data_IF_275321562253
#
_entry.id   IF_275321562253
#
_cell.length_a   1.000
_cell.length_b   1.000
_cell.length_c   1.000
_cell.angle_alpha   90.00
_cell.angle_beta   90.00
_cell.angle_gamma   90.00
#
_symmetry.space_group_name_H-M   'P 1'
#
loop_
_entity.id
_entity.type
_entity.pdbx_description
1 polymer ?
#
# COMPACT_ATOMS: atom_id res chain seq x y z
N UNK A 1 12.16 0.95 -6.86
CA UNK A 1 11.47 2.22 -5.90
C UNK A 1 10.98 0.93 -4.77
N UNK A 2 11.51 1.53 -3.64
CA UNK A 2 10.66 0.78 -2.16
C UNK A 2 9.58 2.37 -2.10
N UNK A 3 8.09 1.31 -1.57
CA UNK A 3 7.37 1.97 -1.20
C UNK A 3 7.28 1.32 0.46
N UNK A 4 5.95 1.86 0.99
CA UNK A 4 5.26 0.95 2.45
C UNK A 4 4.34 0.70 1.62
N UNK A 5 3.31 1.24 1.02
CA UNK A 5 2.30 1.28 -0.04
C UNK A 5 1.79 1.04 -1.01
N UNK A 6 1.61 0.63 -1.62
CA UNK A 6 0.54 0.67 -3.64
C UNK A 6 1.02 1.84 -3.59
N UNK A 7 1.64 2.10 -4.30
CA UNK A 7 1.63 3.76 -4.46
C UNK A 7 0.42 4.45 -5.62
N UNK A 8 -0.50 5.53 -5.07
CA UNK A 8 -1.27 6.15 -6.23
C UNK A 8 -0.94 5.99 -7.38
N UNK A 9 -1.98 6.77 -8.13
CA UNK A 9 -1.94 7.34 -9.36
C UNK A 9 -0.79 8.35 -9.64
N UNK A 10 -0.83 9.21 -9.04
CA UNK A 10 0.16 10.20 -8.93
C UNK A 10 1.55 10.17 -8.61
N UNK A 11 1.99 8.94 -7.28
CA UNK A 11 3.00 8.26 -7.33
C UNK A 11 3.82 7.54 -7.97
N UNK A 12 3.01 6.58 -9.08
CA UNK A 12 3.30 6.01 -9.89
C UNK A 12 3.67 6.81 -10.78
N UNK A 13 3.25 7.68 -11.69
CA UNK A 13 3.48 9.07 -12.26
C UNK A 13 4.90 9.17 -11.99
N UNK A 14 4.95 9.65 -10.78
CA UNK A 14 6.39 10.22 -10.34
C UNK A 14 7.59 9.34 -10.17
N UNK A 15 6.95 8.15 -10.02
CA UNK A 15 8.00 6.88 -10.20
C UNK A 15 8.48 6.55 -11.83
N UNK A 16 7.61 6.70 -12.44
CA UNK A 16 7.77 6.74 -13.64
C UNK A 16 8.98 7.79 -14.69
N UNK A 17 8.61 8.80 -14.24
CA UNK A 17 9.26 9.82 -14.24
C UNK A 17 10.99 9.75 -14.14
N UNK A 18 11.13 9.28 -13.25
CA UNK A 18 12.38 9.19 -12.52
C UNK A 18 13.03 7.91 -13.30
N UNK A 19 12.35 7.34 -13.80
CA UNK A 19 13.30 6.04 -14.46
C UNK A 19 13.48 4.86 -14.33
N UNK A 20 12.38 4.95 -12.77
CA UNK A 20 12.55 3.14 -12.47
C UNK A 20 11.42 2.26 -13.15
N UNK A 21 12.10 0.91 -13.59
CA UNK A 21 11.35 0.11 -14.14
C UNK A 21 10.54 -0.43 -13.56
N UNK A 22 11.21 -0.59 -11.56
CA UNK A 22 9.99 -1.50 -11.46
C UNK A 22 9.90 -1.28 -9.70
N UNK A 23 8.72 -1.29 -9.24
CA UNK A 23 8.83 -1.17 -7.44
C UNK A 23 7.89 -2.14 -6.55
N UNK A 24 8.37 -1.85 -5.42
CA UNK A 24 8.30 -2.96 -4.18
C UNK A 24 7.51 -2.21 -3.06
N UNK A 25 6.31 -2.94 -3.17
CA UNK A 25 5.80 -2.55 -1.91
C UNK A 25 5.13 -3.44 -1.23
N UNK A 26 5.14 -3.29 0.40
CA UNK A 26 4.71 -4.12 1.19
C UNK A 26 2.76 -3.64 1.83
N UNK A 27 2.09 -2.63 1.82
CA UNK A 27 0.77 -2.93 2.08
C UNK A 27 0.36 -2.92 0.88
N UNK A 28 -0.65 -3.53 0.38
CA UNK A 28 -1.36 -3.16 -1.39
C UNK A 28 -2.25 -1.95 -0.44
N UNK A 29 -3.35 -1.26 -1.70
CA UNK A 29 -4.40 -0.81 -1.19
C UNK A 29 -5.98 -1.44 -0.57
N UNK A 30 -6.00 -2.78 -0.72
CA UNK A 30 -6.63 -3.75 0.33
C UNK A 30 -6.28 -3.63 1.30
N UNK A 31 -4.79 -3.87 2.02
CA UNK A 31 -4.47 -4.09 2.93
C UNK A 31 -4.74 -2.74 3.88
N UNK A 32 -4.58 -1.51 3.00
CA UNK A 32 -4.55 -0.34 3.42
C UNK A 32 -6.07 -0.28 4.01
N UNK A 33 -6.91 -0.67 3.13
CA UNK A 33 -8.57 0.03 3.31
C UNK A 33 -8.87 -1.00 4.71
N UNK A 34 -8.65 -2.18 4.93
CA UNK A 34 -9.03 -2.66 6.06
C UNK A 34 -8.33 -2.86 7.25
N UNK A 35 -7.19 -1.87 7.44
CA UNK A 35 -6.33 -1.97 8.15
C UNK A 35 -6.65 -0.36 9.04
N UNK A 36 -6.10 0.35 8.13
CA UNK A 36 -6.34 2.05 8.11
C UNK A 36 -7.75 2.69 8.27
N UNK A 37 -8.48 2.37 7.79
CA UNK A 37 -10.02 3.12 7.53
C UNK A 37 -10.11 4.67 6.83
N UNK A 38 -9.09 4.00 5.48
CA UNK A 38 -8.93 4.63 4.23
C UNK A 38 -9.72 4.49 3.40
N UNK A 39 -11.12 4.91 3.41
CA UNK A 39 -11.64 3.77 1.89
C UNK A 39 -11.87 4.50 1.29
N UNK A 40 -11.53 5.68 0.86
CA UNK A 40 -11.67 6.92 -0.33
C UNK A 40 -10.49 6.48 -1.17
N UNK A 41 -9.44 5.93 -0.66
CA UNK A 41 -8.30 5.26 -1.70
C UNK A 41 -9.28 4.72 -2.70
N UNK A 42 -9.92 3.06 -2.41
CA UNK A 42 -10.22 2.66 -3.43
C UNK A 42 -11.50 3.52 -4.41
N UNK A 43 -12.37 4.18 -3.87
CA UNK A 43 -13.34 5.09 -4.39
C UNK A 43 -12.76 6.27 -5.40
N UNK A 44 -11.50 6.85 -4.97
CA UNK A 44 -10.62 7.86 -5.79
C UNK A 44 -10.42 6.76 -7.11
N UNK A 45 -9.91 5.63 -6.76
CA UNK A 45 -9.45 4.85 -7.95
C UNK A 45 -10.45 4.93 -9.06
N UNK A 46 -11.78 3.95 -8.55
CA UNK A 46 -12.87 3.71 -9.29
C UNK A 46 -13.46 5.40 -10.10
N UNK A 47 -13.80 6.18 -9.34
CA UNK A 47 -13.98 7.69 -9.47
C UNK A 47 -13.69 8.52 -11.10
N UNK A 48 -12.19 8.27 -10.52
CA UNK A 48 -11.36 9.21 -11.44
C UNK A 48 -10.24 8.17 -12.25
N UNK A 49 -10.22 6.93 -11.97
CA UNK A 49 -9.37 6.20 -12.60
C UNK A 49 -10.40 4.86 -13.20
N UNK A 50 -11.35 4.76 -13.06
CA UNK A 50 -12.58 3.95 -13.57
C UNK A 50 -11.82 2.04 -13.42
N UNK A 51 -11.23 1.81 -12.54
CA UNK A 51 -10.60 1.17 -12.04
C UNK A 51 -11.43 0.23 -10.60
N UNK A 52 -11.78 -0.55 -10.55
CA UNK A 52 -12.34 -1.52 -9.73
C UNK A 52 -11.01 -2.60 -9.00
N UNK A 53 -11.24 -2.43 -7.37
CA UNK A 53 -10.49 -3.05 -6.28
C UNK A 53 -9.62 -3.82 -7.09
N UNK A 54 -8.54 -4.27 -7.43
CA UNK A 54 -7.53 -5.38 -7.66
C UNK A 54 -7.55 -5.13 -8.98
N UNK A 55 -8.09 -4.02 -9.82
CA UNK A 55 -7.85 -4.18 -11.44
C UNK A 55 -6.41 -3.37 -12.09
N UNK A 56 -5.69 -3.15 -10.75
CA UNK A 56 -4.24 -2.38 -11.10
C UNK A 56 -3.32 -3.46 -12.05
N UNK A 57 -2.74 -2.66 -13.18
CA UNK A 57 -1.75 -3.05 -13.85
C UNK A 57 -0.60 -3.77 -12.76
N UNK A 58 -0.37 -4.32 -12.29
CA UNK A 58 0.64 -5.34 -11.65
C UNK A 58 1.96 -5.22 -12.61
N UNK A 59 2.15 -5.11 -13.71
CA UNK A 59 2.85 -5.04 -15.00
C UNK A 59 2.35 -4.56 -16.30
N UNK A 60 2.98 -3.51 -17.30
CA UNK A 60 2.87 -2.20 -17.92
C UNK A 60 4.11 -2.30 -18.66
N UNK A 61 4.16 -1.34 -20.11
CA UNK A 61 5.38 -0.79 -20.39
C UNK A 61 6.28 0.04 -19.69
N UNK A 62 6.12 0.64 -18.69
CA UNK A 62 6.77 1.32 -17.80
C UNK A 62 7.60 0.51 -16.45
N UNK A 63 6.97 -0.19 -15.78
CA UNK A 63 7.13 -1.11 -14.68
C UNK A 63 6.54 -2.28 -14.40
N UNK A 64 7.23 -2.86 -13.31
CA UNK A 64 6.86 -4.00 -12.77
C UNK A 64 6.35 -3.81 -11.28
N UNK A 65 5.78 -4.31 -10.70
CA UNK A 65 5.07 -4.38 -9.16
C UNK A 65 5.05 -5.47 -8.51
N UNK A 66 6.03 -5.36 -7.06
CA UNK A 66 6.28 -6.50 -6.30
C UNK A 66 5.68 -6.27 -5.26
N UNK A 67 4.57 -6.61 -5.04
CA UNK A 67 4.31 -7.02 -3.27
C UNK A 67 5.20 -8.12 -2.76
N UNK A 68 6.06 -7.18 -1.46
CA UNK A 68 6.89 -8.14 -0.54
C UNK A 68 6.77 -9.02 0.33
N UNK A 69 4.89 -8.66 0.78
CA UNK A 69 4.32 -9.83 1.00
C UNK A 69 4.02 -11.02 0.30
N UNK A 70 4.14 -11.14 -0.73
CA UNK A 70 3.58 -12.18 -1.43
C UNK A 70 4.86 -12.76 -1.60
N UNK A 71 6.21 -12.13 -2.16
CA UNK A 71 7.08 -12.63 -1.88
C UNK A 71 8.49 -13.17 -0.50
N UNK A 72 7.55 -12.97 0.53
CA UNK A 72 7.74 -12.91 1.73
C UNK A 72 7.33 -14.74 1.75
N UNK A 73 6.02 -14.98 1.19
CA UNK A 73 5.28 -16.70 1.27
C UNK A 73 5.60 -17.16 0.55
N UNK A 74 6.70 -17.02 -0.36
CA UNK A 74 7.23 -17.75 -1.43
C UNK A 74 8.57 -18.13 -0.91
N UNK A 75 8.96 -18.07 0.32
CA UNK A 75 10.39 -18.31 0.87
C UNK A 75 10.36 -19.79 1.52
N UNK A 76 11.76 -20.38 1.67
CA UNK A 76 11.92 -21.16 2.67
C UNK A 76 11.06 -21.16 3.94
N UNK A 77 10.70 -21.82 4.61
CA UNK A 77 10.05 -21.59 5.58
C UNK A 77 10.58 -21.14 6.98
N UNK A 78 12.04 -20.78 7.12
CA UNK A 78 12.77 -20.51 8.33
C UNK A 78 12.69 -18.71 7.77
N UNK A 79 13.16 -18.21 6.60
CA UNK A 79 13.28 -17.16 6.32
C UNK A 79 11.91 -16.86 5.76
N UNK A 80 10.78 -16.91 5.83
CA UNK A 80 9.58 -16.92 5.90
C UNK A 80 9.01 -16.33 7.24
N UNK A 81 8.94 -17.70 8.10
CA UNK A 81 9.02 -17.54 9.43
C UNK A 81 9.26 -15.99 9.87
N UNK A 82 10.59 -15.90 9.93
CA UNK A 82 11.44 -14.61 10.39
C UNK A 82 11.10 -13.26 9.73
N UNK A 83 10.45 -13.59 8.75
CA UNK A 83 10.55 -11.96 7.91
C UNK A 83 8.68 -11.92 8.24
N UNK A 84 8.04 -12.61 8.27
CA UNK A 84 6.60 -12.83 8.67
C UNK A 84 6.72 -11.89 10.08
N UNK A 85 7.24 -12.28 10.79
CA UNK A 85 7.20 -11.54 12.19
C UNK A 85 7.65 -9.96 12.30
N UNK A 86 8.92 -10.34 11.30
CA UNK A 86 9.07 -8.44 11.72
C UNK A 86 8.19 -7.53 11.06
N UNK A 87 7.25 -8.31 9.49
CA UNK A 87 6.29 -7.47 9.01
C UNK A 87 4.91 -7.20 9.61
N UNK A 88 4.98 -8.27 10.72
CA UNK A 88 4.02 -8.40 12.09
C UNK A 88 4.44 -7.07 12.97
N UNK A 89 5.49 -7.03 13.45
CA UNK A 89 6.15 -5.93 13.77
C UNK A 89 5.59 -4.56 13.51
N UNK A 90 6.05 -4.50 12.43
CA UNK A 90 5.72 -2.95 11.67
C UNK A 90 4.29 -2.97 11.15
N UNK A 91 3.56 -4.13 10.73
CA UNK A 91 1.57 -3.90 10.97
C UNK A 91 1.59 -2.93 11.86
N UNK A 92 1.43 -3.99 13.35
CA UNK A 92 1.28 -3.44 14.49
C UNK A 92 1.51 -1.81 15.00
N UNK A 93 2.84 -1.29 14.64
CA UNK A 93 3.30 -0.28 14.59
C UNK A 93 2.32 0.69 14.07
N UNK A 94 2.31 0.41 13.09
CA UNK A 94 1.13 1.11 11.66
C UNK A 94 -0.10 1.27 12.22
N UNK A 95 -0.65 -0.16 12.79
CA UNK A 95 -2.01 -0.22 13.37
C UNK A 95 -2.12 1.20 14.55
N UNK A 96 -0.70 1.16 15.96
CA UNK A 96 -0.82 2.17 16.73
C UNK A 96 -0.79 3.45 16.11
N UNK A 97 -0.20 3.87 15.54
CA UNK A 97 -0.30 5.06 14.54
C UNK A 97 -1.58 5.07 14.20
N UNK A 98 -2.28 4.70 13.05
CA UNK A 98 -3.76 4.93 12.84
C UNK A 98 -4.83 5.35 13.61
N UNK A 99 -4.12 4.22 15.47
CA UNK A 99 -5.34 4.82 16.23
C UNK A 99 -4.76 5.86 16.74
N UNK A 100 -4.07 6.49 16.72
CA UNK A 100 -3.83 7.55 17.18
C UNK A 100 -4.27 8.50 16.24
N UNK A 101 -4.15 8.76 15.26
CA UNK A 101 -4.62 9.43 14.15
C UNK A 101 -6.22 9.76 14.59
N UNK A 102 -6.86 8.15 14.08
CA UNK A 102 -7.98 8.41 14.40
C UNK A 102 -8.97 8.95 15.50
N UNK A 103 -8.16 8.67 16.08
CA UNK A 103 -8.76 9.09 17.91
C UNK A 103 -8.85 10.64 17.60
N UNK A 104 -7.79 11.46 17.25
CA UNK A 104 -7.67 13.03 16.95
C UNK A 104 -7.70 13.65 16.03
N UNK A 105 -8.88 13.19 14.65
CA UNK A 105 -8.88 13.11 13.60
C UNK A 105 -10.28 14.46 13.25
N UNK A 106 -11.34 14.06 14.66
CA UNK A 106 -12.29 15.36 14.78
C UNK A 106 -11.86 16.51 14.58
N UNK A 107 -10.83 16.61 15.19
CA UNK A 107 -10.28 18.23 15.76
C UNK A 107 -9.51 19.12 14.91
N UNK A 108 -9.58 18.12 13.41
CA UNK A 108 -8.96 18.50 11.88
C UNK A 108 -9.69 18.88 10.98
N UNK A 109 -9.97 20.01 10.63
CA UNK A 109 -10.67 20.25 9.46
C UNK A 109 -10.49 19.32 8.24
N UNK A 110 -10.43 18.17 8.26
CA UNK A 110 -10.17 17.45 6.87
C UNK A 110 -11.26 17.05 6.23
N UNK A 111 -12.01 17.52 5.02
CA UNK A 111 -13.12 17.78 4.68
C UNK A 111 -13.10 16.52 3.46
N UNK A 112 -13.20 15.40 4.48
CA UNK A 112 -13.29 13.69 3.87
C UNK A 112 -13.86 13.14 4.82
N UNK A 113 -14.29 13.78 6.53
CA UNK A 113 -15.19 12.90 7.23
C UNK A 113 -16.59 12.35 6.99
#
# INVERSE_FOLDING_TARGET
FIATHEPCSLCLSAITWTGFDNFYYLFSHEDSRDSFAIPHDLKILKEVFTLDPGGYNAENAYWKSFSIRRLVRALPEAERRRLETRIGAISARYDELSNIYQANKDDNDIPLN
#
